data_IF_207618900504
#
_entry.id   IF_207618900504
#
_cell.length_a   1.000
_cell.length_b   1.000
_cell.length_c   1.000
_cell.angle_alpha   90.00
_cell.angle_beta   90.00
_cell.angle_gamma   90.00
#
_symmetry.space_group_name_H-M   'P 1'
#
loop_
_entity.id
_entity.type
_entity.pdbx_description
1 polymer ?
#
# COMPACT_ATOMS: atom_id res chain seq x y z
N UNK A 1 -1.48 5.26 -4.38
CA UNK A 1 -2.28 6.37 -5.31
C UNK A 1 -1.15 6.64 -6.65
N UNK A 2 -0.74 5.25 -7.23
CA UNK A 2 -0.81 5.13 -8.87
C UNK A 2 -1.47 5.97 -9.92
N UNK A 3 -1.06 6.29 -10.74
CA UNK A 3 -1.31 6.45 -12.58
C UNK A 3 -0.85 5.50 -13.02
N UNK A 4 -2.18 4.77 -13.75
CA UNK A 4 -2.03 3.82 -14.86
C UNK A 4 -2.12 4.23 -16.17
N UNK A 5 -1.42 3.88 -17.35
CA UNK A 5 -1.73 4.44 -18.46
C UNK A 5 -2.02 2.57 -19.53
N UNK A 6 -2.62 2.51 -19.79
CA UNK A 6 -3.60 1.63 -20.55
C UNK A 6 -4.18 1.44 -21.61
N UNK A 7 -4.42 1.08 -22.39
CA UNK A 7 -4.87 1.23 -23.46
C UNK A 7 -5.14 2.93 -24.18
N UNK A 8 -4.40 4.12 -24.11
CA UNK A 8 -4.40 5.08 -24.37
C UNK A 8 -4.63 5.45 -23.07
N UNK A 9 -5.44 5.53 -22.06
CA UNK A 9 -6.16 6.04 -20.90
C UNK A 9 -5.65 6.38 -19.64
N UNK A 10 -5.54 7.33 -19.08
CA UNK A 10 -5.07 8.09 -17.56
C UNK A 10 -5.96 7.43 -16.81
N UNK A 11 -5.52 6.45 -15.74
CA UNK A 11 -6.47 5.69 -15.29
C UNK A 11 -5.79 6.39 -13.39
N UNK A 12 -6.53 7.05 -12.85
CA UNK A 12 -6.09 7.12 -11.24
C UNK A 12 -7.25 6.35 -10.41
N UNK A 13 -5.70 5.88 -9.77
CA UNK A 13 -6.26 4.65 -8.21
C UNK A 13 -6.15 5.37 -6.91
N UNK A 14 -7.06 5.55 -6.00
CA UNK A 14 -6.89 5.70 -4.92
C UNK A 14 -6.98 4.93 -4.14
N UNK A 15 -5.74 4.53 -4.05
CA UNK A 15 -5.31 3.47 -2.67
C UNK A 15 -5.53 3.76 -1.68
N UNK A 16 -6.38 3.38 -1.05
CA UNK A 16 -6.79 2.99 0.54
C UNK A 16 -6.03 1.95 1.36
N UNK A 17 -5.26 2.58 2.34
CA UNK A 17 -4.50 1.30 3.41
C UNK A 17 -5.66 0.22 3.34
N UNK A 18 -5.40 -0.99 3.61
CA UNK A 18 -5.34 -2.43 3.91
C UNK A 18 -7.08 -2.59 3.26
N UNK A 19 -7.34 -1.65 2.28
CA UNK A 19 -8.27 -1.85 1.55
C UNK A 19 -8.54 -3.24 0.15
N UNK A 20 -7.10 -3.85 -0.04
CA UNK A 20 -6.43 -4.68 -1.09
C UNK A 20 -6.25 -4.13 -2.20
N UNK A 21 -5.63 -2.71 -1.93
CA UNK A 21 -5.13 -2.03 -2.92
C UNK A 21 -3.74 -2.79 -3.57
N UNK A 22 -2.90 -3.25 -3.05
CA UNK A 22 -1.75 -4.17 -3.56
C UNK A 22 -2.17 -4.90 -4.70
N UNK A 23 -3.40 -5.63 -4.62
CA UNK A 23 -3.13 -6.21 -5.19
C UNK A 23 -3.55 -5.67 -6.41
N UNK A 24 -4.80 -4.65 -6.48
CA UNK A 24 -5.31 -4.03 -7.84
C UNK A 24 -3.99 -3.48 -8.22
N UNK A 25 -2.68 -2.73 -7.53
CA UNK A 25 -1.69 -2.48 -8.03
C UNK A 25 -0.92 -3.45 -9.00
N UNK A 26 -0.81 -4.30 -8.65
CA UNK A 26 -0.34 -5.33 -9.03
C UNK A 26 -0.91 -6.04 -10.68
N UNK A 27 -2.17 -5.36 -10.69
CA UNK A 27 -3.44 -5.68 -11.67
C UNK A 27 -3.01 -4.46 -12.39
N UNK A 28 -3.12 -3.69 -12.07
CA UNK A 28 -2.75 -2.47 -12.96
C UNK A 28 -1.03 -2.51 -13.57
N UNK A 29 -0.11 -2.95 -13.09
CA UNK A 29 1.06 -3.07 -13.18
C UNK A 29 1.41 -4.25 -14.50
N UNK A 30 0.21 -5.50 -14.53
CA UNK A 30 0.71 -6.23 -15.18
C UNK A 30 -0.21 -5.92 -16.75
N UNK A 31 -0.94 -4.48 -16.38
CA UNK A 31 -1.70 -4.10 -17.49
C UNK A 31 -1.29 -2.93 -18.57
N UNK A 32 -0.24 -2.04 -18.04
CA UNK A 32 0.46 -0.94 -18.22
C UNK A 32 1.31 -0.39 -17.55
N UNK A 33 1.87 0.65 -18.25
CA UNK A 33 2.48 1.35 -17.35
C UNK A 33 1.79 1.96 -16.34
N UNK A 34 3.05 1.92 -14.74
CA UNK A 34 2.55 2.87 -13.51
C UNK A 34 3.46 3.96 -13.39
N UNK A 35 2.92 5.32 -13.18
CA UNK A 35 3.36 6.33 -12.58
C UNK A 35 3.12 6.49 -11.14
N UNK A 36 4.11 7.40 -10.07
CA UNK A 36 4.08 7.00 -8.83
C UNK A 36 3.44 6.33 -7.74
N UNK A 37 4.47 5.27 -8.36
CA UNK A 37 4.24 4.12 -7.86
C UNK A 37 5.86 4.40 -7.38
N UNK A 38 5.78 4.17 -6.08
CA UNK A 38 7.42 3.62 -5.61
C UNK A 38 7.37 2.87 -4.27
N UNK A 39 8.22 1.78 -3.85
CA UNK A 39 8.49 1.15 -2.99
C UNK A 39 8.93 1.78 -2.12
N UNK A 40 9.63 3.05 -1.79
CA UNK A 40 10.90 3.48 -1.09
C UNK A 40 9.91 5.04 -1.14
N UNK A 41 9.82 5.17 0.36
CA UNK A 41 9.92 7.13 0.60
C UNK A 41 10.92 8.01 -0.17
N UNK A 42 10.62 9.06 -0.95
CA UNK A 42 11.34 10.04 -1.33
C UNK A 42 12.02 11.07 -0.14
N UNK A 43 13.56 11.57 -0.32
CA UNK A 43 14.06 12.01 0.34
C UNK A 43 13.27 13.06 1.30
N UNK A 44 12.49 13.41 0.54
CA UNK A 44 11.61 14.75 0.70
C UNK A 44 10.75 14.69 1.33
N UNK A 45 10.16 13.62 1.05
CA UNK A 45 8.34 12.79 1.92
C UNK A 45 8.79 12.09 2.70
N UNK A 46 7.96 11.89 3.50
CA UNK A 46 7.50 11.17 5.06
C UNK A 46 6.69 10.03 4.59
N UNK A 47 6.13 9.82 3.50
CA UNK A 47 4.94 8.80 2.93
C UNK A 47 5.71 8.61 1.24
N UNK A 48 5.59 7.25 0.89
CA UNK A 48 5.27 6.97 -0.36
C UNK A 48 4.07 7.87 -1.37
N UNK A 49 4.42 8.28 -1.97
CA UNK A 49 3.32 8.96 -3.16
C UNK A 49 2.06 8.70 -2.90
N UNK A 50 2.28 6.92 -3.36
CA UNK A 50 1.15 6.11 -3.06
C UNK A 50 -0.23 6.48 -1.87
N UNK A 51 0.57 6.84 -1.28
CA UNK A 51 -0.56 7.48 0.10
C UNK A 51 -0.24 8.53 0.69
N UNK A 52 0.14 9.70 -0.46
CA UNK A 52 -0.13 11.28 -0.80
C UNK A 52 -1.79 11.50 -0.19
N UNK A 53 -2.38 12.62 0.68
CA UNK A 53 -3.55 12.74 0.44
C UNK A 53 -4.34 13.27 -1.02
N UNK A 54 -5.50 13.04 -1.01
CA UNK A 54 -6.21 13.40 -2.64
C UNK A 54 -6.34 14.54 -2.80
N UNK A 55 -6.12 15.55 -1.90
CA UNK A 55 -6.14 17.17 -2.32
C UNK A 55 -4.54 17.21 -3.03
N UNK A 56 -3.43 16.56 -2.73
CA UNK A 56 -2.53 16.62 -3.08
C UNK A 56 -2.06 16.66 -4.40
N UNK A 57 -2.89 15.79 -4.86
CA UNK A 57 -2.80 15.06 -6.46
C UNK A 57 -3.82 15.75 -7.59
N UNK A 58 -5.00 15.84 -6.85
CA UNK A 58 -5.89 17.14 -7.44
C UNK A 58 -4.84 18.69 -7.84
N UNK A 59 -4.10 19.07 -6.82
CA UNK A 59 -3.48 20.18 -7.04
C UNK A 59 -2.11 20.17 -7.83
N UNK A 60 -1.57 18.83 -8.25
CA UNK A 60 -0.77 18.66 -9.34
C UNK A 60 -0.89 18.35 -9.88
N UNK A 61 -2.06 17.61 -10.19
CA UNK A 61 -2.77 17.19 -11.76
C UNK A 61 -3.47 18.09 -12.65
N UNK A 62 -4.68 18.85 -11.80
CA UNK A 62 -5.75 19.45 -12.19
C UNK A 62 -6.76 18.76 -12.60
N UNK A 63 -7.94 19.48 -12.59
CA UNK A 63 -9.07 18.43 -12.94
C UNK A 63 -9.24 18.36 -14.44
N UNK A 64 -9.47 17.23 -14.13
CA UNK A 64 -9.85 16.53 -16.26
C UNK A 64 -8.05 15.53 -16.48
N UNK A 65 -7.72 15.79 -15.56
CA UNK A 65 -5.97 15.31 -16.25
C UNK A 65 -6.35 13.56 -16.45
N UNK A 66 -6.88 12.62 -15.72
CA UNK A 66 -7.08 11.86 -15.76
C UNK A 66 -8.48 11.34 -16.21
N UNK A 67 -8.07 10.21 -17.40
CA UNK A 67 -9.57 9.74 -17.95
C UNK A 67 -10.60 9.28 -17.01
N UNK A 68 -10.04 8.49 -16.07
CA UNK A 68 -11.17 7.53 -15.11
C UNK A 68 -10.39 7.74 -13.82
N UNK A 69 -10.89 7.79 -12.38
CA UNK A 69 -10.38 7.75 -11.37
C UNK A 69 -11.46 6.60 -10.24
N UNK A 70 -10.76 5.54 -9.41
CA UNK A 70 -11.79 4.44 -8.56
C UNK A 70 -10.86 4.27 -7.77
N UNK A 71 -11.09 3.83 -6.57
CA UNK A 71 -11.27 3.06 -5.28
C UNK A 71 -11.56 2.00 -5.12
N UNK A 72 -11.01 0.97 -3.83
CA UNK A 72 -11.25 0.00 -3.57
C UNK A 72 -11.72 0.49 -2.07
N UNK A 73 -13.21 -0.04 -1.19
CA UNK A 73 -13.17 0.37 -0.14
C UNK A 73 -13.52 -1.02 0.72
N UNK A 74 -13.46 -0.86 1.94
CA UNK A 74 -13.76 -2.00 2.82
C UNK A 74 -14.33 -1.92 3.94
N UNK A 75 -15.11 -2.77 4.39
CA UNK A 75 -15.83 -2.51 6.11
C UNK A 75 -14.83 -2.08 6.87
N UNK A 76 -15.08 -1.09 7.59
CA UNK A 76 -14.51 -0.37 8.65
C UNK A 76 -13.92 -1.27 9.63
N UNK A 77 -14.21 -2.25 10.04
CA UNK A 77 -13.97 -3.02 11.22
C UNK A 77 -12.64 -4.12 10.63
N UNK A 78 -13.11 -4.69 9.77
CA UNK A 78 -12.25 -5.42 9.24
C UNK A 78 -11.22 -4.87 8.68
N UNK A 79 -11.22 -3.62 8.03
CA UNK A 79 -9.86 -2.46 7.71
C UNK A 79 -9.03 -2.17 8.89
N UNK A 80 -9.89 -1.93 9.74
CA UNK A 80 -8.73 -1.50 11.10
C UNK A 80 -8.08 -2.83 11.71
N UNK A 81 -8.75 -3.75 11.96
CA UNK A 81 -8.12 -5.14 12.03
C UNK A 81 -7.17 -5.29 11.20
N UNK A 82 -7.30 -5.58 10.05
CA UNK A 82 -5.88 -5.72 9.15
C UNK A 82 -4.96 -5.10 9.22
N UNK A 83 -5.40 -3.50 9.67
CA UNK A 83 -4.17 -2.58 9.96
C UNK A 83 -3.55 -2.50 11.47
N UNK A 84 -4.68 -2.86 12.39
CA UNK A 84 -4.16 -3.75 13.58
C UNK A 84 -2.62 -4.81 13.24
N UNK A 85 -3.21 -5.53 12.64
CA UNK A 85 -2.33 -6.84 12.68
C UNK A 85 -1.36 -6.85 11.62
N UNK A 86 -0.79 -6.02 10.91
CA UNK A 86 0.19 -5.23 9.79
C UNK A 86 1.13 -4.99 10.59
N UNK A 87 0.72 -4.17 11.99
CA UNK A 87 1.50 -2.88 12.38
C UNK A 87 2.44 -3.88 13.16
N UNK A 88 1.45 -5.31 14.41
CA UNK A 88 2.47 -6.15 15.06
C UNK A 88 3.03 -6.83 14.65
N UNK A 89 2.87 -7.18 12.81
CA UNK A 89 3.58 -7.92 12.34
C UNK A 89 4.84 -7.50 12.10
N UNK A 90 4.90 -6.29 11.57
CA UNK A 90 6.17 -5.13 11.75
C UNK A 90 6.81 -4.82 12.60
N UNK A 91 6.00 -4.69 13.76
CA UNK A 91 6.45 -4.96 15.44
C UNK A 91 7.70 -5.70 15.61
N UNK A 92 6.75 -7.08 15.57
CA UNK A 92 7.80 -8.31 15.70
C UNK A 92 8.78 -8.45 15.09
N UNK A 93 9.11 -8.18 13.55
CA UNK A 93 9.51 -7.93 12.81
C UNK A 93 11.01 -7.08 13.17
N UNK A 94 10.43 -6.09 13.77
CA UNK A 94 11.47 -4.94 14.16
C UNK A 94 11.97 -5.75 15.58
N UNK A 95 11.09 -6.15 16.57
CA UNK A 95 11.95 -7.20 17.49
C UNK A 95 12.99 -8.23 17.04
N UNK A 96 12.53 -9.01 16.05
CA UNK A 96 13.51 -10.36 15.88
C UNK A 96 14.61 -10.13 14.73
N UNK A 97 14.67 -8.29 14.23
CA UNK A 97 15.88 -8.03 13.32
C UNK A 97 17.09 -7.74 14.22
N UNK A 98 16.35 -7.56 15.39
CA UNK A 98 18.00 -7.34 16.20
C UNK A 98 18.10 -8.07 16.80
N UNK A 99 17.35 -9.75 16.91
CA UNK A 99 17.97 -11.44 17.90
C UNK A 99 18.55 -12.17 16.58
N UNK A 100 20.18 -12.26 17.00
CA UNK A 100 20.56 -13.23 16.27
C UNK A 100 19.74 -14.39 15.44
N UNK A 101 20.43 -14.56 13.84
CA UNK A 101 19.40 -16.05 13.38
C UNK A 101 19.05 -16.97 14.12
N UNK A 102 19.82 -17.00 15.31
CA UNK A 102 19.26 -18.85 15.78
C UNK A 102 18.02 -18.29 16.61
N UNK A 103 17.04 -17.45 16.78
CA UNK A 103 16.01 -17.52 17.69
C UNK A 103 14.65 -17.39 16.82
N UNK A 104 14.77 -17.72 15.67
CA UNK A 104 13.17 -17.71 15.16
C UNK A 104 12.42 -18.93 15.28
N UNK A 105 13.44 -19.67 15.48
CA UNK A 105 12.44 -21.36 15.56
C UNK A 105 11.41 -21.74 16.31
N UNK A 106 11.89 -21.04 17.84
CA UNK A 106 11.36 -21.42 19.19
C UNK A 106 9.52 -20.49 18.94
N UNK A 107 9.53 -19.21 18.37
CA UNK A 107 8.19 -18.63 18.65
C UNK A 107 7.27 -19.19 17.73
N UNK A 108 7.51 -19.84 16.09
CA UNK A 108 6.56 -20.09 15.88
C UNK A 108 5.79 -20.98 16.06
N UNK A 109 6.45 -22.28 17.00
CA UNK A 109 5.46 -23.60 17.62
C UNK A 109 4.81 -23.41 18.92
N UNK A 110 4.87 -21.75 19.64
CA UNK A 110 4.26 -21.11 20.70
C UNK A 110 2.91 -20.70 20.50
N UNK A 111 2.48 -20.38 19.28
CA UNK A 111 1.07 -19.09 18.72
C UNK A 111 0.41 -20.43 18.36
N UNK A 112 0.62 -21.73 17.64
CA UNK A 112 -0.23 -22.49 17.28
C UNK A 112 -1.19 -23.08 18.54
N UNK A 113 -1.34 -22.78 19.78
CA UNK A 113 -1.75 -23.50 21.02
C UNK A 113 -2.07 -23.25 22.02
N UNK A 114 -2.24 -21.45 21.73
CA UNK A 114 -2.49 -20.55 23.06
C UNK A 114 -3.81 -19.71 21.63
#
# INVERSE_FOLDING_TARGET
>A
MPLARINGKLIYFAHIPKTGGSSVEAYLEAKGKMALFHKHTLEWSRCTVQHAERRIYYNLLGDGFCDAGFTVVRDPKARLVSGYRMRAAIGDARAVGGLAPGALRLRRVMRAYA
#
